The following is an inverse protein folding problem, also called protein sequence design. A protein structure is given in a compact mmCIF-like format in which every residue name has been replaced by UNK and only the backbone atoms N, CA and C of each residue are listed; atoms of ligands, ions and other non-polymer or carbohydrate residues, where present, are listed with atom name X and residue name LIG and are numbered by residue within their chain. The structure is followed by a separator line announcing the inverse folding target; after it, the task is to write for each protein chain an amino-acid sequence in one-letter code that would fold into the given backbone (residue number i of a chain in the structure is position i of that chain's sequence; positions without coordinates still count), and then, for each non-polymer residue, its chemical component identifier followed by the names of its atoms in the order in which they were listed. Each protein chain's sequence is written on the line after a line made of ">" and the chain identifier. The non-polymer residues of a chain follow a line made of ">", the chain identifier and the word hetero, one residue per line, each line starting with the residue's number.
data_IF_221544227144
#
_entry.id   IF_221544227144
#
_cell.length_a   1.000
_cell.length_b   1.000
_cell.length_c   1.000
_cell.angle_alpha   90.00
_cell.angle_beta   90.00
_cell.angle_gamma   90.00
#
_symmetry.space_group_name_H-M   'P 1'
#
loop_
_entity.id
_entity.type
_entity.pdbx_description
1 polymer ?
#
# COMPACT_ATOMS: atom_id res chain seq x y z
N UNK A 1 6.57 -3.79 3.70
CA UNK A 1 6.83 -3.48 5.10
C UNK A 1 7.91 -2.56 4.26
N UNK A 2 7.55 -1.32 4.21
CA UNK A 2 7.97 0.54 3.77
C UNK A 2 8.02 1.03 5.03
N UNK A 3 7.58 0.96 6.19
CA UNK A 3 7.07 1.73 7.39
C UNK A 3 8.35 2.56 7.60
N UNK A 4 8.19 3.43 8.23
CA UNK A 4 9.12 4.52 9.10
C UNK A 4 10.36 4.83 8.17
N UNK A 5 9.97 5.83 6.71
CA UNK A 5 10.40 5.97 5.77
C UNK A 5 10.36 7.62 5.36
N UNK A 6 11.06 8.48 4.82
CA UNK A 6 10.75 9.43 4.44
C UNK A 6 10.12 9.31 2.55
N UNK A 7 9.15 8.26 2.37
CA UNK A 7 9.21 8.04 1.02
C UNK A 7 7.67 9.25 0.73
N UNK A 8 7.59 9.69 -0.49
CA UNK A 8 6.72 10.84 -0.64
C UNK A 8 5.90 10.74 -2.05
N UNK A 9 5.32 11.23 -2.09
CA UNK A 9 4.35 10.99 -3.71
C UNK A 9 2.98 10.16 -3.60
N UNK A 10 2.48 9.11 -3.97
CA UNK A 10 1.26 8.82 -3.98
C UNK A 10 1.39 6.99 -3.99
N UNK A 11 0.70 6.51 -3.39
CA UNK A 11 0.40 5.29 -3.40
C UNK A 11 0.19 4.93 -4.94
N UNK A 12 1.43 3.98 -5.35
CA UNK A 12 0.46 3.31 -6.70
C UNK A 12 -0.34 2.28 -6.57
N UNK A 13 -1.52 2.26 -7.55
CA UNK A 13 -2.11 1.63 -8.03
C UNK A 13 -2.05 0.22 -8.43
N UNK A 14 -0.66 -0.33 -8.62
CA UNK A 14 -0.40 -1.49 -8.95
C UNK A 14 0.29 -2.26 -8.10
N UNK A 15 0.34 -2.18 -6.71
CA UNK A 15 -0.13 -2.49 -4.94
C UNK A 15 -1.20 -3.45 -5.45
N UNK A 16 -2.47 -2.91 -5.84
CA UNK A 16 -3.58 -3.64 -5.96
C UNK A 16 -3.53 -4.98 -6.73
N UNK A 17 -2.78 -5.11 -7.62
CA UNK A 17 -2.33 -6.27 -8.40
C UNK A 17 -1.67 -7.62 -8.19
N UNK A 18 -1.17 -7.43 -6.64
CA UNK A 18 -0.23 -8.38 -5.64
C UNK A 18 -1.20 -9.48 -5.42
N UNK A 19 -1.45 -10.57 -5.93
CA UNK A 19 -2.85 -11.17 -5.33
C UNK A 19 -2.16 -12.10 -4.25
N UNK A 20 -0.79 -11.96 -4.24
CA UNK A 20 -0.47 -12.81 -3.03
C UNK A 20 0.47 -11.77 -1.91
N UNK A 21 -0.05 -10.62 -1.75
CA UNK A 21 0.25 -9.72 -0.82
C UNK A 21 -0.18 -10.18 0.44
N UNK A 22 0.47 -10.40 1.07
CA UNK A 22 -0.33 -10.68 2.81
C UNK A 22 0.02 -9.63 3.75
N UNK A 23 0.59 -8.58 3.34
CA UNK A 23 1.30 -7.78 4.66
C UNK A 23 1.60 -6.00 3.60
N UNK A 24 0.74 -5.16 3.60
CA UNK A 24 1.30 -4.00 3.76
C UNK A 24 1.01 -3.03 4.70
N UNK A 25 2.54 -2.63 4.82
CA UNK A 25 3.02 -1.93 5.60
C UNK A 25 3.63 -0.62 5.32
N UNK A 26 2.88 0.64 5.31
CA UNK A 26 3.46 1.71 4.29
C UNK A 26 3.34 2.86 5.37
N UNK A 27 2.90 2.47 7.10
CA UNK A 27 3.18 3.45 8.06
C UNK A 27 4.25 4.23 8.27
N UNK A 28 4.02 5.64 8.91
CA UNK A 28 5.14 6.40 8.82
C UNK A 28 6.26 6.58 7.91
N UNK A 29 5.27 7.21 6.80
CA UNK A 29 5.67 7.66 5.58
C UNK A 29 4.91 9.14 5.07
N UNK A 30 5.47 10.12 4.27
CA UNK A 30 5.07 11.48 3.91
C UNK A 30 4.49 10.89 2.52
N UNK A 31 3.61 9.42 2.05
CA UNK A 31 2.28 9.44 0.95
C UNK A 31 1.30 10.87 0.97
N UNK A 32 0.88 11.12 0.12
CA UNK A 32 0.42 12.21 -0.25
C UNK A 32 -1.04 11.80 -1.37
N UNK A 33 -2.36 12.53 -1.89
CA UNK A 33 -3.07 12.03 -2.43
C UNK A 33 -4.03 10.99 -2.35
N UNK A 34 -5.14 9.93 -2.61
CA UNK A 34 -5.96 9.60 -2.53
C UNK A 34 -5.54 8.46 -2.41
N UNK A 35 -6.09 7.50 -1.14
CA UNK A 35 -6.06 6.19 -1.29
C UNK A 35 -6.40 5.37 -2.24
N UNK A 36 -5.77 4.45 -2.95
CA UNK A 36 -6.31 3.43 -4.58
C UNK A 36 -7.43 2.67 -4.43
N UNK A 37 -8.27 2.58 -4.59
CA UNK A 37 -9.47 1.79 -4.75
C UNK A 37 -8.92 0.20 -5.16
N UNK A 38 -7.94 0.03 -5.99
CA UNK A 38 -7.49 -0.89 -6.35
C UNK A 38 -6.50 -1.61 -5.47
N UNK A 39 -6.34 -1.20 -4.15
CA UNK A 39 -6.05 -1.76 -2.63
C UNK A 39 -7.44 -2.96 -2.31
N UNK A 40 -8.41 -2.72 -2.35
CA UNK A 40 -9.72 -3.52 -2.26
C UNK A 40 -9.45 -4.94 -3.10
N UNK A 41 -8.62 -4.93 -4.45
CA UNK A 41 -8.53 -6.18 -4.93
C UNK A 41 -7.45 -7.31 -4.25
N UNK A 42 -6.72 -6.61 -3.25
CA UNK A 42 -5.77 -7.63 -2.29
C UNK A 42 -6.31 -8.34 -1.50
N UNK A 43 -6.48 -10.04 -2.05
CA UNK A 43 -8.36 -10.47 -1.32
C UNK A 43 -6.82 -11.42 -0.15
N UNK A 44 -5.32 -11.76 -0.54
CA UNK A 44 -4.82 -12.14 0.25
C UNK A 44 -4.24 -11.26 1.49
N UNK A 45 -4.77 -10.11 1.29
CA UNK A 45 -4.37 -9.27 2.21
C UNK A 45 -4.87 -9.76 3.40
N UNK A 46 -3.68 -9.63 5.00
CA UNK A 46 -4.63 -10.22 6.49
C UNK A 46 -3.65 -8.92 7.12
N UNK A 47 -2.97 -8.11 6.80
CA UNK A 47 -2.52 -7.04 7.43
C UNK A 47 -1.78 -5.74 6.82
N UNK A 48 -2.84 -4.68 7.08
CA UNK A 48 -2.34 -3.16 6.80
C UNK A 48 -1.60 -2.41 7.39
#
# INVERSE_FOLDING_TARGET
>A
LLQNNNITGVIPAELGKLPNLRTLDLSNNKFTGPIPDSLGQLTSLQYL
#
